data_IF_409744749327
#
_entry.id   IF_409744749327
#
_cell.length_a   1.000
_cell.length_b   1.000
_cell.length_c   1.000
_cell.angle_alpha   90.00
_cell.angle_beta   90.00
_cell.angle_gamma   90.00
#
_symmetry.space_group_name_H-M   'P 1'
#
loop_
_entity.id
_entity.type
_entity.pdbx_description
1 polymer ?
#
# COMPACT_ATOMS: atom_id res chain seq x y z
N UNK A 1 12.75 -10.43 -19.15
CA UNK A 1 13.28 -9.44 -17.79
C UNK A 1 12.74 -9.40 -16.60
N UNK A 2 13.17 -10.23 -15.45
CA UNK A 2 12.65 -10.34 -14.25
C UNK A 2 12.90 -8.97 -13.17
N UNK A 3 11.50 -8.05 -13.02
CA UNK A 3 11.62 -6.69 -12.25
C UNK A 3 11.78 -7.84 -10.92
N UNK A 4 13.29 -6.96 -10.18
CA UNK A 4 13.14 -7.64 -8.91
C UNK A 4 12.32 -6.89 -8.12
N UNK A 5 11.36 -7.75 -7.10
CA UNK A 5 10.34 -6.91 -6.72
C UNK A 5 11.22 -5.87 -5.51
N UNK A 6 11.58 -4.66 -4.97
CA UNK A 6 12.11 -4.08 -4.45
C UNK A 6 12.11 -4.45 -3.33
N UNK A 7 13.31 -4.02 -1.77
CA UNK A 7 13.33 -4.70 -0.95
C UNK A 7 12.26 -3.68 -0.15
N UNK A 8 11.51 -4.35 0.99
CA UNK A 8 10.89 -3.95 1.67
C UNK A 8 11.66 -2.81 2.86
N UNK A 9 11.42 -1.36 2.86
CA UNK A 9 12.14 -1.31 3.74
C UNK A 9 11.56 -0.74 4.79
N UNK A 10 9.70 -0.38 4.75
CA UNK A 10 9.47 0.43 5.92
C UNK A 10 7.90 -0.55 5.88
N UNK A 11 7.27 -1.15 6.77
CA UNK A 11 6.00 -1.01 6.83
C UNK A 11 5.28 -0.83 8.28
N UNK A 12 3.91 -0.25 7.36
CA UNK A 12 3.15 0.35 8.07
C UNK A 12 1.43 0.24 8.09
N UNK A 13 1.06 -0.39 9.06
CA UNK A 13 -0.26 -0.31 9.37
C UNK A 13 -1.32 0.86 9.20
N UNK A 14 -1.91 1.00 8.86
CA UNK A 14 -3.51 1.95 8.39
C UNK A 14 -4.65 1.54 9.60
N UNK A 15 -4.52 2.56 10.34
CA UNK A 15 -5.86 2.24 11.04
C UNK A 15 -7.08 2.79 11.29
N UNK A 16 -8.51 3.03 11.06
CA UNK A 16 -9.47 3.34 11.55
C UNK A 16 -10.19 3.18 12.73
N UNK A 17 -9.12 4.08 14.13
CA UNK A 17 -9.70 4.56 15.11
C UNK A 17 -8.78 2.50 15.74
N UNK A 18 -9.70 1.74 15.94
CA UNK A 18 -8.98 0.45 16.28
C UNK A 18 -8.77 -0.38 15.49
N UNK A 19 -9.72 -0.20 14.37
CA UNK A 19 -10.11 -1.21 13.15
C UNK A 19 -8.57 -1.34 12.30
N UNK A 20 -8.13 -2.27 12.22
CA UNK A 20 -6.82 -2.68 10.55
C UNK A 20 -7.63 -2.08 9.42
N UNK A 21 -7.22 -1.47 8.57
CA UNK A 21 -7.56 -1.08 7.49
C UNK A 21 -6.93 -1.73 6.10
N UNK A 22 -5.13 -2.03 6.66
CA UNK A 22 -4.50 -2.48 5.68
C UNK A 22 -2.86 -2.60 6.07
N UNK A 23 -1.83 -2.79 5.00
CA UNK A 23 -0.69 -2.55 5.15
C UNK A 23 0.14 -1.78 3.84
N UNK A 24 1.21 -0.80 4.25
CA UNK A 24 1.52 -0.16 3.20
C UNK A 24 2.50 -0.86 3.27
N UNK A 25 3.49 -0.97 2.43
CA UNK A 25 4.70 -1.80 2.17
C UNK A 25 5.93 -0.58 1.35
N UNK A 26 6.80 -0.05 1.83
CA UNK A 26 7.47 0.74 0.98
C UNK A 26 8.61 0.28 0.83
N UNK A 27 9.05 0.42 -0.57
CA UNK A 27 10.30 -0.10 -1.21
C UNK A 27 11.42 0.48 -1.23
N UNK A 28 12.64 -0.18 -2.08
CA UNK A 28 14.17 0.99 -2.13
C UNK A 28 14.18 1.62 -3.52
N UNK A 29 12.91 0.49 -4.10
CA UNK A 29 12.29 1.37 -5.34
C UNK A 29 11.57 2.73 -5.52
N UNK A 30 10.99 3.18 -4.32
CA UNK A 30 10.02 4.29 -3.92
C UNK A 30 8.83 4.14 -4.56
N UNK A 31 8.27 2.67 -4.17
CA UNK A 31 7.31 2.06 -4.26
C UNK A 31 6.65 1.99 -3.18
N UNK A 32 4.94 2.23 -3.23
CA UNK A 32 4.68 1.91 -1.86
C UNK A 32 3.42 1.16 -2.21
N UNK A 33 3.62 0.04 -1.73
CA UNK A 33 1.87 -1.23 -2.34
C UNK A 33 1.06 -1.31 -0.89
N UNK A 34 -0.45 -0.87 -1.27
CA UNK A 34 -0.96 -1.52 -0.27
C UNK A 34 -1.41 -2.55 -0.24
N UNK A 35 -1.56 -3.38 1.33
CA UNK A 35 -2.21 -4.91 1.26
C UNK A 35 -3.48 -4.37 1.59
N UNK A 36 -4.62 -5.46 1.80
CA UNK A 36 -5.59 -5.18 2.61
C UNK A 36 -5.14 -6.13 4.17
N UNK A 37 -6.51 -6.10 4.54
CA UNK A 37 -6.16 -6.92 5.87
C UNK A 37 -6.41 -8.48 5.69
N UNK A 38 -6.87 -8.75 4.56
CA UNK A 38 -6.82 -10.34 4.26
C UNK A 38 -5.68 -10.78 3.68
N UNK A 39 -4.37 -10.16 3.18
CA UNK A 39 -3.32 -10.50 2.87
C UNK A 39 -3.33 -10.26 1.49
N UNK A 40 -4.02 -9.71 0.80
CA UNK A 40 -4.39 -9.42 -0.62
C UNK A 40 -3.91 -8.08 -1.69
N UNK A 41 -3.03 -8.05 -2.11
CA UNK A 41 -2.74 -6.89 -2.66
C UNK A 41 -3.74 -5.77 -3.02
N UNK A 42 -3.77 -4.43 -2.84
CA UNK A 42 -4.95 -3.48 -2.72
C UNK A 42 -4.24 -2.44 -4.19
N UNK A 43 -2.96 -2.67 -4.37
CA UNK A 43 -2.25 -1.53 -5.43
C UNK A 43 -1.04 -1.01 -4.97
N UNK A 44 -0.60 -0.22 -6.10
CA UNK A 44 0.70 0.61 -6.05
C UNK A 44 0.45 1.86 -5.85
N UNK A 45 0.86 2.49 -5.54
CA UNK A 45 0.94 4.22 -4.82
C UNK A 45 2.33 4.75 -5.21
N UNK A 46 2.45 5.70 -6.04
CA UNK A 46 3.30 7.21 -5.66
C UNK A 46 3.64 7.69 -4.09
N UNK A 47 2.92 7.45 -3.57
CA UNK A 47 3.21 7.51 -2.08
C UNK A 47 2.44 7.15 -1.14
N UNK A 48 3.30 7.07 0.45
CA UNK A 48 1.87 6.72 2.01
C UNK A 48 1.03 7.03 1.47
N UNK A 49 0.75 8.53 1.56
CA UNK A 49 -0.23 9.24 1.83
C UNK A 49 -1.38 8.76 1.09
N UNK A 50 -1.35 8.67 -0.62
CA UNK A 50 -2.34 8.15 -1.03
C UNK A 50 -3.01 6.42 -1.31
N UNK A 51 -1.57 5.48 -0.58
CA UNK A 51 -2.08 4.32 -0.56
C UNK A 51 -3.08 4.21 0.97
N UNK A 52 -2.84 4.72 1.84
CA UNK A 52 -3.41 5.68 3.22
C UNK A 52 -4.81 6.09 3.26
N UNK A 53 -4.93 7.00 1.90
CA UNK A 53 -6.26 7.02 2.13
C UNK A 53 -6.68 6.19 0.89
N UNK A 54 -6.01 5.72 -0.40
CA UNK A 54 -7.11 4.57 -0.83
C UNK A 54 -7.80 3.07 0.38
N UNK A 55 -6.82 2.63 1.04
CA UNK A 55 -7.13 2.23 2.21
C UNK A 55 -8.53 2.36 3.38
N UNK A 56 -8.51 3.55 3.21
CA UNK A 56 -9.73 4.39 4.38
C UNK A 56 -10.74 4.90 3.39
N UNK A 57 -10.64 4.32 2.20
CA UNK A 57 -12.01 4.68 1.50
C UNK A 57 -12.35 6.39 0.66
N UNK A 58 -10.82 6.93 1.25
CA UNK A 58 -11.04 8.36 0.84
C UNK A 58 -10.50 8.56 -0.23
N UNK A 59 -9.54 7.74 -0.97
CA UNK A 59 -8.88 8.26 -2.43
C UNK A 59 -9.10 7.29 -3.24
N UNK A 60 -8.96 7.74 -4.47
CA UNK A 60 -8.95 7.16 -5.95
C UNK A 60 -8.14 5.84 -5.99
N UNK A 61 -8.98 4.51 -6.54
CA UNK A 61 -8.52 3.46 -6.39
C UNK A 61 -7.58 3.26 -7.31
N UNK A 62 -6.33 2.25 -6.82
CA UNK A 62 -5.17 2.66 -8.14
C UNK A 62 -5.86 2.62 -9.42
N UNK A 63 -4.98 3.20 -10.77
CA UNK A 63 -4.96 2.39 -11.70
C UNK A 63 -5.02 1.19 -11.76
N UNK A 64 -5.63 0.23 -12.28
CA UNK A 64 -5.72 -1.10 -12.65
C UNK A 64 -4.84 -1.40 -14.04
N UNK A 65 -3.28 -1.71 -13.74
CA UNK A 65 -2.31 -1.59 -15.48
C UNK A 65 -2.78 -3.27 -15.26
#
# INVERSE_FOLDING_TARGET
MSASAGTIINELTVYDGRVPLGTILETDDGQHQAIKPDGHPFGVFRSRLDASRALSGRGKPPPVH
#
